data_IF_681513438645
#
_entry.id   IF_681513438645
#
_cell.length_a   1.000
_cell.length_b   1.000
_cell.length_c   1.000
_cell.angle_alpha   90.00
_cell.angle_beta   90.00
_cell.angle_gamma   90.00
#
_symmetry.space_group_name_H-M   'P 1'
#
loop_
_entity.id
_entity.type
_entity.pdbx_description
1 polymer ?
#
# COMPACT_ATOMS: atom_id res chain seq x y z
N UNK A 1 10.39 -5.87 12.25
CA UNK A 1 10.46 -4.32 12.06
C UNK A 1 10.78 -3.57 11.00
N UNK A 2 9.81 -3.33 9.93
CA UNK A 2 9.68 -3.03 8.73
C UNK A 2 9.06 -1.75 8.56
N UNK A 3 9.61 -0.93 7.42
CA UNK A 3 8.47 0.22 6.52
C UNK A 3 7.72 -0.25 5.46
N UNK A 4 6.33 -0.06 5.74
CA UNK A 4 5.65 -0.82 4.87
C UNK A 4 4.48 0.22 4.36
N UNK A 5 4.37 0.00 2.44
CA UNK A 5 3.51 1.13 2.36
C UNK A 5 2.46 0.40 1.74
N UNK A 6 1.60 0.78 1.67
CA UNK A 6 0.08 -0.38 1.49
C UNK A 6 -0.33 0.57 -0.14
N UNK A 7 -0.81 -0.34 -0.90
CA UNK A 7 -1.10 -0.22 -2.10
C UNK A 7 -2.41 -1.06 -2.73
N UNK A 8 -2.93 -0.71 -3.21
CA UNK A 8 -4.32 -1.17 -3.65
C UNK A 8 -5.41 -0.20 -3.82
N UNK A 9 -6.49 -1.01 -4.59
CA UNK A 9 -7.66 0.02 -5.29
C UNK A 9 -8.26 0.88 -4.27
N UNK A 10 -8.02 2.23 -5.22
CA UNK A 10 -8.83 3.16 -4.19
C UNK A 10 -10.54 3.69 -5.03
N UNK A 11 -10.03 4.49 -6.34
CA UNK A 11 -10.39 5.22 -7.22
C UNK A 11 -11.65 3.91 -7.72
N UNK A 12 -13.07 4.68 -7.50
CA UNK A 12 -14.16 3.59 -8.09
C UNK A 12 -14.77 2.86 -6.81
N UNK A 13 -13.85 2.60 -5.77
CA UNK A 13 -14.71 2.02 -4.39
C UNK A 13 -15.29 3.23 -3.32
N UNK A 14 -16.26 2.41 -2.85
CA UNK A 14 -17.58 3.45 -1.99
C UNK A 14 -15.87 3.75 -0.76
N UNK A 15 -15.73 4.98 -0.31
CA UNK A 15 -15.18 5.94 0.53
C UNK A 15 -13.75 5.80 -0.27
N UNK A 16 -13.03 5.88 -1.36
CA UNK A 16 -11.65 5.49 -1.60
C UNK A 16 -11.23 4.29 -1.03
N UNK A 17 -12.25 2.92 -0.55
CA UNK A 17 -11.48 2.39 0.50
C UNK A 17 -10.80 1.99 1.09
N UNK A 18 -10.97 3.06 1.57
CA UNK A 18 -9.90 3.98 3.13
C UNK A 18 -10.20 2.72 4.31
N UNK A 19 -11.41 1.79 4.59
CA UNK A 19 -11.54 1.45 5.24
C UNK A 19 -10.78 0.32 5.41
N UNK A 20 -10.55 -0.21 4.55
CA UNK A 20 -9.26 -1.76 3.90
C UNK A 20 -8.12 -1.18 4.24
N UNK A 21 -7.30 0.10 4.52
CA UNK A 21 -6.68 1.02 4.13
C UNK A 21 -6.16 0.43 5.57
N UNK A 22 -6.94 1.71 6.49
CA UNK A 22 -6.90 1.58 8.04
C UNK A 22 -6.76 -0.16 8.80
N UNK A 23 -7.77 -0.72 8.43
CA UNK A 23 -7.62 -2.03 9.15
C UNK A 23 -6.34 -2.54 9.01
N UNK A 24 -5.71 -2.86 7.69
CA UNK A 24 -4.31 -3.28 7.13
C UNK A 24 -3.61 -2.16 8.26
N UNK A 25 -3.47 -1.12 7.88
CA UNK A 25 -2.18 -0.44 8.51
C UNK A 25 -2.24 -0.93 10.13
N UNK A 26 -3.58 -1.30 10.99
CA UNK A 26 -3.77 -1.06 12.17
C UNK A 26 -3.25 -2.59 12.45
N UNK A 27 -3.30 -3.50 11.30
CA UNK A 27 -2.56 -5.42 11.74
C UNK A 27 -1.27 -5.32 11.28
N UNK A 28 -0.96 -4.41 10.49
CA UNK A 28 1.16 -4.16 10.14
C UNK A 28 1.40 -3.49 11.29
N UNK A 29 0.80 -2.32 11.67
CA UNK A 29 1.50 -2.03 13.31
C UNK A 29 1.26 -2.31 14.39
N UNK A 30 0.32 -3.38 14.42
CA UNK A 30 0.05 -4.62 15.63
C UNK A 30 1.12 -5.25 15.53
N UNK A 31 1.25 -5.96 14.34
CA UNK A 31 2.91 -6.79 14.25
C UNK A 31 4.35 -6.23 14.36
N UNK A 32 4.39 -4.79 14.70
CA UNK A 32 5.69 -4.61 15.20
C UNK A 32 6.03 -3.61 13.33
N UNK A 33 5.32 -2.88 12.45
CA UNK A 33 5.97 -2.59 11.52
C UNK A 33 5.51 -0.98 11.39
N UNK A 34 6.20 0.07 10.96
CA UNK A 34 6.00 1.09 10.45
C UNK A 34 5.27 1.12 9.31
N UNK A 35 3.90 1.80 9.02
CA UNK A 35 2.79 1.81 8.14
C UNK A 35 2.44 2.98 7.50
N UNK A 36 2.99 2.90 6.03
CA UNK A 36 2.93 4.23 5.20
C UNK A 36 1.64 3.98 4.33
N UNK A 37 0.34 4.69 4.80
CA UNK A 37 -0.70 4.43 4.21
C UNK A 37 -1.14 5.49 2.74
N UNK A 38 -1.14 5.60 1.96
CA UNK A 38 -1.39 6.69 1.06
C UNK A 38 -3.16 7.15 1.07
N UNK A 39 -4.14 6.21 1.86
CA UNK A 39 -5.63 6.52 2.49
C UNK A 39 -5.84 7.86 3.43
N UNK A 40 -4.85 8.31 4.30
CA UNK A 40 -4.36 9.64 4.84
C UNK A 40 -4.04 10.55 4.34
N UNK A 41 -4.00 10.47 3.09
CA UNK A 41 -3.49 11.75 2.31
C UNK A 41 -5.23 12.51 1.96
N UNK A 42 -5.02 13.87 2.35
CA UNK A 42 -6.57 14.40 2.17
C UNK A 42 -6.90 14.36 0.75
N UNK A 43 -8.48 15.09 0.77
CA UNK A 43 -9.31 14.96 -0.46
C UNK A 43 -9.10 16.17 -1.31
N UNK A 44 -8.85 16.22 -2.44
CA UNK A 44 -9.39 17.52 -3.25
C UNK A 44 -7.88 17.25 -4.13
N UNK A 45 -6.77 16.48 -3.62
CA UNK A 45 -5.52 16.51 -4.94
C UNK A 45 -5.88 15.85 -6.53
N UNK A 46 -5.39 15.97 -7.26
CA UNK A 46 -4.98 15.64 -8.51
C UNK A 46 -4.67 13.91 -8.46
N UNK A 47 -5.20 13.57 -9.43
CA UNK A 47 -4.81 12.15 -9.24
C UNK A 47 -3.12 12.13 -9.21
N UNK A 48 -2.55 12.45 -10.24
CA UNK A 48 -0.87 12.48 -10.47
C UNK A 48 -0.44 12.82 -9.17
N UNK A 49 -0.79 13.71 -8.46
CA UNK A 49 -0.61 14.53 -6.86
C UNK A 49 -0.33 13.29 -6.20
N UNK A 50 -1.48 12.53 -6.08
CA UNK A 50 -1.26 11.26 -5.21
C UNK A 50 -0.47 10.45 -5.72
N UNK A 51 0.05 10.34 -6.88
CA UNK A 51 0.73 9.29 -7.00
C UNK A 51 2.56 9.42 -6.83
N UNK A 52 2.71 11.00 -7.24
CA UNK A 52 3.80 11.18 -6.90
C UNK A 52 4.09 11.51 -5.12
N UNK A 53 3.22 11.48 -4.35
CA UNK A 53 3.16 11.13 -3.23
C UNK A 53 3.76 9.69 -2.79
N UNK A 54 2.78 9.34 -3.29
CA UNK A 54 2.56 7.46 -3.25
C UNK A 54 4.15 7.06 -3.35
N UNK A 55 4.44 7.14 -4.72
CA UNK A 55 6.00 6.88 -5.25
C UNK A 55 6.84 7.87 -3.97
N UNK A 56 6.70 8.81 -3.28
CA UNK A 56 7.78 9.33 -2.35
C UNK A 56 8.21 8.46 -1.46
N UNK A 57 6.55 8.48 -0.44
CA UNK A 57 6.01 7.62 0.61
C UNK A 57 6.71 6.14 0.12
N UNK A 58 6.81 5.05 -1.35
CA UNK A 58 7.43 3.69 -1.33
C UNK A 58 8.62 3.85 -1.70
N UNK A 59 9.56 4.89 -1.92
CA UNK A 59 10.92 5.08 -1.97
C UNK A 59 11.56 4.78 -0.39
N UNK A 60 10.61 5.17 0.56
CA UNK A 60 10.95 5.22 2.16
C UNK A 60 10.82 3.89 2.77
N UNK A 61 10.29 2.92 1.75
CA UNK A 61 9.80 1.79 2.44
C UNK A 61 10.48 0.52 2.10
N UNK A 62 10.92 -0.51 2.94
CA UNK A 62 11.81 -1.62 2.50
C UNK A 62 10.52 -2.38 2.03
N UNK A 63 9.39 -2.32 2.52
CA UNK A 63 8.20 -3.23 1.89
C UNK A 63 7.18 -2.74 0.98
N UNK A 64 6.51 -3.27 0.03
CA UNK A 64 5.24 -3.20 -0.18
C UNK A 64 4.09 -3.84 -0.20
N UNK A 65 2.92 -3.70 0.41
CA UNK A 65 2.31 -4.74 0.57
C UNK A 65 1.15 -4.26 0.07
N UNK A 66 0.16 -5.21 -0.99
CA UNK A 66 -0.46 -4.98 -2.09
C UNK A 66 -1.99 -5.83 -1.04
N UNK A 67 -2.99 -4.81 -1.70
CA UNK A 67 -4.42 -5.55 -1.34
C UNK A 67 -5.03 -5.95 -2.53
N UNK A 68 -5.81 -7.14 -2.01
CA UNK A 68 -6.66 -7.88 -2.66
C UNK A 68 -6.98 -6.67 -3.74
N UNK A 69 -7.01 -7.44 -5.35
CA UNK A 69 -7.66 -6.80 -6.40
C UNK A 69 -6.18 -5.37 -6.73
N UNK A 70 -5.44 -5.47 -6.33
CA UNK A 70 -4.74 -4.60 -6.55
C UNK A 70 -4.14 -4.45 -8.22
N UNK A 71 -4.09 -6.04 -8.84
CA UNK A 71 -4.00 -5.88 -10.35
C UNK A 71 -5.08 -4.93 -11.11
N UNK A 72 -6.20 -4.67 -10.88
CA UNK A 72 -7.11 -4.11 -11.62
C UNK A 72 -7.24 -2.57 -11.15
N UNK A 73 -6.14 -2.52 -10.30
CA UNK A 73 -5.52 -0.76 -9.77
C UNK A 73 -4.45 -0.43 -10.48
N UNK A 74 -4.70 0.61 -11.23
CA UNK A 74 -3.62 1.33 -12.31
C UNK A 74 -2.70 1.78 -11.48
N UNK A 75 -3.13 2.71 -10.28
CA UNK A 75 -2.07 3.14 -9.46
C UNK A 75 -1.34 2.23 -8.54
N UNK A 76 -1.62 1.32 -8.06
CA UNK A 76 -1.18 -0.15 -7.53
C UNK A 76 -0.54 -0.52 -8.16
N UNK A 77 -0.69 -0.89 -9.47
CA UNK A 77 0.21 -1.67 -10.78
C UNK A 77 1.45 -0.49 -10.79
N UNK A 78 1.45 0.91 -11.10
CA UNK A 78 2.51 1.83 -11.11
C UNK A 78 3.10 1.40 -9.84
N UNK A 79 2.54 1.53 -8.46
CA UNK A 79 3.25 1.34 -7.66
C UNK A 79 4.28 0.40 -7.44
N UNK A 80 3.46 -1.31 -7.74
CA UNK A 80 3.88 -2.59 -7.84
C UNK A 80 5.57 -2.17 -8.50
N UNK A 81 5.41 -1.76 -9.41
CA UNK A 81 6.26 -1.59 -10.81
C UNK A 81 7.78 -0.78 -10.37
N UNK A 82 7.41 0.05 -9.76
CA UNK A 82 8.41 1.00 -8.81
C UNK A 82 9.18 0.29 -8.09
N UNK A 83 7.78 -0.54 -6.88
CA UNK A 83 8.43 -1.31 -5.66
C UNK A 83 9.72 -2.76 -6.71
N UNK A 84 9.20 -3.15 -7.50
CA UNK A 84 9.80 -4.53 -7.87
C UNK A 84 11.30 -3.44 -8.65
N UNK A 85 11.25 -2.55 -9.25
CA UNK A 85 12.34 -2.03 -9.52
C UNK A 85 13.95 -1.26 -8.74
N UNK A 86 12.97 -0.93 -7.30
CA UNK A 86 13.49 -0.85 -6.12
C UNK A 86 14.34 -2.23 -5.13
N UNK A 87 13.94 -3.20 -5.95
CA UNK A 87 14.22 -4.37 -5.14
C UNK A 87 13.57 -4.57 -3.58
N UNK A 88 12.31 -3.92 -3.38
CA UNK A 88 11.78 -4.04 -2.26
C UNK A 88 11.09 -4.78 -2.26
N UNK A 89 10.70 -5.78 -0.81
CA UNK A 89 10.34 -7.21 -0.36
C UNK A 89 8.64 -6.60 -1.20
N UNK A 90 7.68 -7.60 -1.72
CA UNK A 90 6.44 -8.09 -1.83
C UNK A 90 5.43 -9.00 -1.06
N UNK A 91 4.69 -8.31 -0.45
CA UNK A 91 3.39 -9.28 0.22
C UNK A 91 2.27 -8.46 -0.11
N UNK A 92 1.39 -9.72 -0.18
CA UNK A 92 -0.50 -9.71 -0.01
C UNK A 92 -0.78 -10.31 1.43
N UNK A 93 -2.13 -10.39 1.64
CA UNK A 93 -2.23 -11.16 2.16
C UNK A 93 -2.40 -12.58 2.33
N UNK A 94 -2.06 -13.37 1.24
CA UNK A 94 -1.89 -14.62 0.74
C UNK A 94 -0.74 -15.15 1.49
N UNK A 95 0.70 -13.99 1.12
CA UNK A 95 2.27 -14.56 1.66
C UNK A 95 2.35 -14.47 3.00
N UNK A 96 1.51 -13.73 3.75
CA UNK A 96 1.84 -13.17 4.98
C UNK A 96 0.74 -14.21 6.26
N UNK A 97 -0.11 -15.03 5.66
CA UNK A 97 -0.62 -16.09 6.33
C UNK A 97 0.23 -17.21 6.54
N UNK A 98 0.98 -17.27 5.33
CA UNK A 98 1.99 -18.78 5.95
C UNK A 98 3.24 -18.35 7.20
N UNK A 99 3.00 -17.54 7.74
CA UNK A 99 3.75 -17.35 8.58
C UNK A 99 4.20 -16.88 10.20
N UNK A 100 2.91 -18.14 10.32
CA UNK A 100 2.20 -18.58 11.37
C UNK A 100 2.00 -20.08 11.50
N UNK A 101 3.42 -20.45 11.84
CA UNK A 101 3.34 -21.89 12.39
C UNK A 101 5.07 -21.53 13.10
#
# INVERSE_FOLDING_TARGET
>A
MSVIYIAGPMTGKPNFNRKKFIETATHLWAEGHTVLNPAMLPDGLAYEHYMDIGFAMLRGADEIYLLDGWEDSDGAKREFNLARRLRLKISTPESRKGGAS
#
